data_IF_626688308822
#
_entry.id   IF_626688308822
#
_cell.length_a   1.000
_cell.length_b   1.000
_cell.length_c   1.000
_cell.angle_alpha   90.00
_cell.angle_beta   90.00
_cell.angle_gamma   90.00
#
_symmetry.space_group_name_H-M   'P 1'
#
loop_
_entity.id
_entity.type
_entity.pdbx_description
1 polymer ?
#
# COMPACT_ATOMS: atom_id res chain seq x y z
N UNK A 1 -2.22 -12.63 -13.57
CA UNK A 1 -2.71 -13.44 -12.73
C UNK A 1 -4.36 -13.29 -12.22
N UNK A 2 -5.29 -13.80 -12.30
CA UNK A 2 -7.02 -13.81 -12.37
C UNK A 2 -7.73 -13.44 -11.57
N UNK A 3 -6.40 -13.85 -9.80
CA UNK A 3 -6.73 -13.42 -8.45
C UNK A 3 -5.65 -13.49 -7.74
N UNK A 4 -5.40 -11.86 -6.96
CA UNK A 4 -4.73 -12.06 -5.94
C UNK A 4 -4.74 -13.15 -5.19
N UNK A 5 -3.75 -13.76 -4.23
CA UNK A 5 -3.51 -14.62 -2.87
C UNK A 5 -4.02 -14.39 -1.77
N UNK A 6 -4.94 -14.90 -1.09
CA UNK A 6 -5.43 -14.28 0.02
C UNK A 6 -4.59 -14.61 0.89
N UNK A 7 -3.49 -13.39 1.70
CA UNK A 7 -2.82 -13.56 2.62
C UNK A 7 -3.09 -13.46 3.55
N UNK A 8 -2.73 -14.27 5.13
CA UNK A 8 -3.26 -14.14 6.14
C UNK A 8 -2.01 -13.73 7.12
N UNK A 9 -2.10 -12.63 8.01
CA UNK A 9 -1.47 -12.37 9.60
C UNK A 9 -1.92 -12.54 10.76
N UNK A 10 -1.32 -12.23 11.91
CA UNK A 10 -2.00 -12.36 13.17
C UNK A 10 -3.20 -11.99 13.06
N UNK A 11 -3.28 -10.75 12.65
CA UNK A 11 -4.63 -9.76 12.88
C UNK A 11 -5.65 -9.50 11.32
N UNK A 12 -5.21 -10.25 9.95
CA UNK A 12 -5.84 -9.56 9.26
C UNK A 12 -5.51 -10.59 8.42
N UNK A 13 -6.59 -10.69 6.76
CA UNK A 13 -6.73 -10.99 6.12
C UNK A 13 -6.45 -10.14 4.75
N UNK A 14 -5.75 -10.27 3.89
CA UNK A 14 -5.30 -9.34 2.81
C UNK A 14 -5.69 -10.14 1.80
N UNK A 15 -6.85 -10.12 0.90
CA UNK A 15 -7.52 -10.46 0.05
C UNK A 15 -7.65 -9.63 -1.60
N UNK A 16 -8.37 -9.72 -2.26
CA UNK A 16 -8.83 -8.99 -3.74
C UNK A 16 -9.90 -7.73 -2.71
N UNK A 17 -9.81 -7.19 -3.05
CA UNK A 17 -10.77 -5.60 -3.04
C UNK A 17 -12.11 -6.35 -3.91
N UNK A 18 -12.88 -6.07 -3.21
CA UNK A 18 -14.59 -6.25 -4.08
C UNK A 18 -15.37 -4.72 -4.26
N UNK A 19 -16.29 -4.79 -4.93
CA UNK A 19 -17.57 -3.30 -4.93
C UNK A 19 -18.11 -3.53 -3.52
N UNK A 20 -18.04 -4.94 -3.00
CA UNK A 20 -18.68 -4.81 -1.50
C UNK A 20 -17.89 -4.41 -0.40
N UNK A 21 -17.00 -3.71 -0.76
CA UNK A 21 -16.20 -3.09 0.13
C UNK A 21 -16.36 -1.72 0.05
N UNK A 22 -16.94 -1.24 -0.82
CA UNK A 22 -17.39 -0.11 -0.63
C UNK A 22 -17.82 1.34 0.54
N UNK A 23 -18.72 0.81 1.17
CA UNK A 23 -19.41 1.38 2.13
C UNK A 23 -18.24 1.12 3.34
N UNK A 24 -17.19 0.49 3.69
CA UNK A 24 -16.02 0.58 4.41
C UNK A 24 -14.71 1.56 3.63
N UNK A 25 -14.39 1.44 2.40
CA UNK A 25 -13.46 2.12 1.69
C UNK A 25 -14.10 3.65 2.12
N UNK A 26 -15.26 4.30 1.28
CA UNK A 26 -15.96 5.13 2.02
C UNK A 26 -16.04 5.77 3.35
N UNK A 27 -16.30 4.82 4.24
CA UNK A 27 -16.24 5.43 5.39
C UNK A 27 -14.22 6.02 5.56
N UNK A 28 -13.33 5.73 4.96
CA UNK A 28 -12.63 6.12 5.51
C UNK A 28 -11.53 7.32 4.35
N UNK A 29 -12.02 7.05 3.23
CA UNK A 29 -11.67 7.69 2.23
C UNK A 29 -12.30 8.97 2.29
N UNK A 30 -13.20 9.34 2.77
CA UNK A 30 -13.61 11.16 3.31
C UNK A 30 -13.15 11.63 4.13
N UNK A 31 -11.97 11.00 4.65
CA UNK A 31 -11.06 11.75 5.67
C UNK A 31 -9.92 12.75 4.85
N UNK A 32 -10.17 14.01 5.23
CA UNK A 32 -8.95 14.63 4.77
C UNK A 32 -7.62 14.37 5.12
N UNK A 33 -7.46 13.85 6.46
CA UNK A 33 -6.29 13.63 7.11
C UNK A 33 -5.10 12.23 5.69
N UNK A 34 -6.25 11.60 5.34
CA UNK A 34 -5.64 9.84 4.63
C UNK A 34 -5.47 10.60 3.24
N UNK A 35 -6.29 11.08 2.10
CA UNK A 35 -6.09 11.36 0.99
C UNK A 35 -5.44 12.16 0.45
N UNK A 36 -5.14 12.86 1.16
CA UNK A 36 -4.19 13.78 0.63
C UNK A 36 -3.07 13.75 0.60
N UNK A 37 -2.76 12.90 2.15
CA UNK A 37 -1.33 12.29 2.68
C UNK A 37 -0.95 11.07 1.45
N UNK A 38 -1.54 10.27 0.95
CA UNK A 38 -1.63 9.32 0.02
C UNK A 38 -1.51 9.72 -1.37
N UNK A 39 -1.87 11.03 -1.99
CA UNK A 39 -1.94 11.83 -2.84
C UNK A 39 -2.83 11.92 -4.03
N UNK A 40 -4.43 11.21 -3.42
CA UNK A 40 -5.42 11.30 -3.54
C UNK A 40 -6.48 12.13 -3.25
N UNK A 41 -7.54 12.89 -3.80
CA UNK A 41 -8.54 13.80 -2.98
C UNK A 41 -9.85 12.72 -2.25
N UNK A 42 -10.19 13.34 -0.54
CA UNK A 42 -10.92 12.41 -0.38
C UNK A 42 -12.60 12.55 -1.24
N UNK A 43 -13.34 10.69 -1.21
CA UNK A 43 -14.02 10.74 -2.08
C UNK A 43 -15.25 11.35 -1.55
N UNK A 44 -15.93 11.89 -2.61
CA UNK A 44 -17.37 12.67 -2.38
C UNK A 44 -18.21 12.01 -2.35
N UNK A 45 -18.25 10.48 -2.54
CA UNK A 45 -19.83 10.13 -2.52
C UNK A 45 -19.17 8.81 -2.82
N UNK A 46 -20.26 7.88 -2.62
CA UNK A 46 -19.78 6.10 -2.36
C UNK A 46 -20.10 5.76 -4.21
N UNK A 47 -20.86 6.54 -4.70
CA UNK A 47 -20.31 5.67 -6.05
C UNK A 47 -18.80 5.93 -7.09
N UNK A 48 -18.45 7.84 -6.76
CA UNK A 48 -16.56 7.70 -6.52
C UNK A 48 -16.24 6.15 -6.05
N UNK A 49 -16.21 6.46 -4.80
CA UNK A 49 -15.77 5.02 -4.01
C UNK A 49 -15.82 3.67 -4.97
N UNK A 50 -17.02 3.26 -5.19
CA UNK A 50 -17.56 2.23 -5.86
C UNK A 50 -16.84 2.30 -7.56
N UNK A 51 -16.38 3.76 -8.40
CA UNK A 51 -15.53 3.75 -9.58
C UNK A 51 -14.47 3.62 -9.24
N UNK A 52 -13.82 4.26 -7.94
CA UNK A 52 -12.33 3.66 -7.55
C UNK A 52 -12.11 2.51 -7.45
N UNK A 53 -12.20 1.59 -7.00
CA UNK A 53 -12.57 0.31 -7.24
C UNK A 53 -12.90 -0.50 -7.99
N UNK A 54 -13.75 -0.27 -9.17
CA UNK A 54 -13.48 -0.55 -10.68
C UNK A 54 -12.19 -0.32 -10.98
N UNK A 55 -11.57 1.06 -10.97
CA UNK A 55 -10.68 1.22 -11.21
C UNK A 55 -9.31 0.10 -10.72
N UNK A 56 -8.88 0.09 -9.41
CA UNK A 56 -8.44 -1.22 -9.12
C UNK A 56 -8.63 -2.58 -9.62
N UNK A 57 -9.73 -2.94 -9.79
CA UNK A 57 -10.42 -4.26 -10.45
C UNK A 57 -9.78 -4.53 -11.96
N UNK A 58 -9.49 -3.19 -12.42
CA UNK A 58 -9.17 -3.56 -13.86
C UNK A 58 -7.45 -2.69 -14.25
N UNK A 59 -7.36 -2.71 -12.83
CA UNK A 59 -5.77 -2.43 -12.83
C UNK A 59 -4.87 -3.90 -13.33
N UNK A 60 -5.43 -5.66 -13.06
CA UNK A 60 -5.10 -6.77 -13.13
C UNK A 60 -5.49 -6.97 -14.56
N UNK A 61 -5.92 -6.17 -14.97
CA UNK A 61 -5.89 -6.63 -16.69
C UNK A 61 -4.98 -5.57 -17.90
N UNK A 62 -4.16 -4.58 -16.88
CA UNK A 62 -3.10 -3.96 -17.33
C UNK A 62 -2.19 -4.69 -17.13
N UNK A 63 -2.15 -5.63 -16.37
CA UNK A 63 -0.47 -6.73 -15.95
C UNK A 63 -0.13 -5.93 -14.49
N UNK A 64 -0.77 -5.31 -14.01
CA UNK A 64 -0.61 -4.75 -12.57
C UNK A 64 -1.15 -6.28 -11.55
N UNK A 65 -0.22 -6.28 -10.36
CA UNK A 65 -1.06 -7.36 -9.44
C UNK A 65 -2.11 -7.21 -8.60
N UNK A 66 -2.38 -5.74 -8.77
CA UNK A 66 -3.87 -5.72 -8.28
C UNK A 66 -3.65 -4.98 -6.83
N UNK A 67 -4.56 -4.42 -6.10
CA UNK A 67 -4.80 -3.98 -4.93
C UNK A 67 -5.73 -5.27 -3.53
N UNK A 68 -5.11 -4.85 -2.62
CA UNK A 68 -5.59 -5.49 -1.41
C UNK A 68 -6.27 -5.08 -0.75
N UNK A 69 -7.51 -5.65 -0.45
CA UNK A 69 -7.99 -5.02 1.18
C UNK A 69 -7.67 -5.66 2.14
N UNK A 70 -7.00 -4.29 2.90
CA UNK A 70 -7.26 -4.81 4.36
C UNK A 70 -8.19 -5.05 5.31
N UNK A 71 -8.15 -6.26 5.81
CA UNK A 71 -9.58 -6.96 6.45
C UNK A 71 -9.10 -7.17 7.90
N UNK A 72 -9.81 -6.68 8.90
CA UNK A 72 -9.95 -7.35 10.65
C UNK A 72 -10.43 -9.14 10.61
N UNK A 73 -9.52 -9.45 11.04
CA UNK A 73 -10.50 -10.70 11.43
C UNK A 73 -11.34 -11.19 13.03
N UNK A 74 -10.74 -9.98 13.55
CA UNK A 74 -12.01 -9.49 14.87
C UNK A 74 -13.79 -9.09 14.27
N UNK A 75 -13.44 -9.06 12.78
CA UNK A 75 -15.09 -8.02 12.74
C UNK A 75 -15.52 -8.09 11.41
N UNK A 76 -14.24 -8.75 10.85
CA UNK A 76 -14.11 -8.96 9.04
C UNK A 76 -14.88 -7.52 8.37
N UNK A 77 -14.14 -6.35 9.22
CA UNK A 77 -14.06 -4.98 8.80
C UNK A 77 -12.87 -4.32 7.51
N UNK A 78 -13.07 -4.25 6.69
CA UNK A 78 -12.12 -3.84 5.43
C UNK A 78 -12.05 -2.53 6.15
N UNK A 79 -10.17 -2.14 6.28
CA UNK A 79 -9.85 -0.72 7.09
C UNK A 79 -8.79 -0.45 6.48
N UNK A 80 -8.62 -0.46 5.15
CA UNK A 80 -7.50 0.39 4.28
C UNK A 80 -7.23 -0.75 2.94
N UNK A 81 -6.53 -0.24 2.12
CA UNK A 81 -5.97 -1.14 1.12
C UNK A 81 -4.18 -0.89 1.07
N UNK A 82 -3.96 -1.96 0.37
CA UNK A 82 -2.13 -1.64 -0.05
C UNK A 82 -1.96 -2.88 -1.34
N UNK A 83 -1.31 -2.26 -1.71
CA UNK A 83 -0.49 -2.53 -3.31
C UNK A 83 0.54 -2.80 -3.85
N UNK A 84 1.15 -3.50 -4.69
CA UNK A 84 2.25 -3.76 -5.41
C UNK A 84 1.91 -2.64 -7.02
N UNK A 85 2.37 -1.36 -7.24
CA UNK A 85 1.89 -0.96 -8.28
C UNK A 85 3.35 -0.20 -8.88
N UNK A 86 2.92 0.24 -10.01
CA UNK A 86 4.33 0.84 -11.04
C UNK A 86 5.19 -0.65 -11.36
N UNK A 87 4.23 -1.84 -11.64
CA UNK A 87 5.24 -3.18 -11.60
C UNK A 87 5.58 -3.51 -12.85
N UNK A 88 6.74 -3.71 -12.48
CA UNK A 88 7.82 -4.47 -14.08
C UNK A 88 8.40 -6.03 -12.99
N UNK A 89 7.56 -6.91 -14.05
CA UNK A 89 7.49 -8.23 -13.45
C UNK A 89 9.01 -8.61 -13.56
N UNK A 90 9.41 -9.24 -12.34
CA UNK A 90 10.10 -9.69 -12.09
C UNK A 90 11.94 -8.68 -11.48
N UNK A 91 11.12 -7.47 -12.00
CA UNK A 91 12.44 -6.72 -11.22
C UNK A 91 11.89 -5.81 -10.05
N UNK A 92 11.24 -5.03 -10.23
CA UNK A 92 10.33 -3.71 -9.12
C UNK A 92 9.11 -3.54 -9.18
N UNK A 93 8.59 -3.25 -7.97
CA UNK A 93 6.96 -2.26 -7.67
C UNK A 93 7.34 -1.28 -6.49
N UNK A 94 6.48 -0.62 -6.66
CA UNK A 94 5.97 0.38 -5.95
C UNK A 94 5.22 -0.14 -4.55
N UNK A 95 4.87 -0.24 -3.61
CA UNK A 95 4.58 -0.22 -2.02
C UNK A 95 3.57 0.72 -2.09
N UNK A 96 2.78 0.74 -1.86
CA UNK A 96 1.24 2.15 -1.40
C UNK A 96 0.22 1.01 -0.72
N UNK A 97 -0.08 2.41 0.30
CA UNK A 97 -1.33 1.81 1.72
C UNK A 97 -2.09 2.95 1.71
N UNK A 98 -3.22 2.82 2.02
CA UNK A 98 -3.74 3.59 3.14
C UNK A 98 -5.14 3.36 4.09
N UNK A 99 -4.71 3.25 5.10
CA UNK A 99 -5.55 2.56 6.47
C UNK A 99 -6.61 3.81 7.22
N UNK A 100 -7.27 3.44 7.66
CA UNK A 100 -8.29 4.45 7.97
C UNK A 100 -7.64 4.43 9.42
N UNK A 101 -8.25 6.12 9.85
CA UNK A 101 -7.54 6.95 10.98
C UNK A 101 -7.67 5.91 12.00
N UNK A 102 -9.19 5.46 12.62
CA UNK A 102 -9.01 5.15 13.64
C UNK A 102 -8.41 3.93 13.78
N UNK A 103 -7.50 3.00 13.08
CA UNK A 103 -6.52 2.21 13.00
C UNK A 103 -4.90 2.72 13.09
N UNK A 104 -4.71 3.91 13.27
CA UNK A 104 -3.36 4.28 12.86
C UNK A 104 -2.74 4.09 14.65
N UNK A 105 -1.46 3.81 14.30
CA UNK A 105 -0.17 3.80 15.53
C UNK A 105 -0.52 2.30 16.24
N UNK A 106 -1.58 1.55 15.44
CA UNK A 106 -1.64 0.08 15.83
C UNK A 106 -0.74 -1.14 15.18
N UNK A 107 -0.07 -0.43 14.27
CA UNK A 107 0.93 -1.43 14.09
C UNK A 107 0.20 -2.14 12.37
N UNK A 108 -0.62 -1.89 12.11
CA UNK A 108 -1.59 -2.68 11.12
C UNK A 108 -0.43 -2.98 9.79
N UNK A 109 -0.24 -0.92 9.46
CA UNK A 109 0.30 -1.68 7.93
C UNK A 109 1.76 -2.08 8.10
N UNK A 110 2.92 -2.08 8.85
CA UNK A 110 4.02 -3.03 8.77
C UNK A 110 3.21 -4.63 8.76
N UNK A 111 2.36 -5.31 9.40
CA UNK A 111 2.03 -6.18 9.33
C UNK A 111 1.46 -6.53 8.03
N UNK A 112 0.45 -5.57 7.69
CA UNK A 112 0.13 -6.11 6.37
C UNK A 112 1.23 -6.24 5.32
N UNK A 113 2.23 -5.16 4.84
CA UNK A 113 3.52 -4.43 4.06
C UNK A 113 4.44 -5.70 4.26
N UNK A 114 4.49 -6.59 5.83
CA UNK A 114 5.27 -7.65 5.74
C UNK A 114 5.19 -8.89 4.79
N UNK A 115 3.68 -8.93 4.79
CA UNK A 115 2.86 -10.36 3.99
C UNK A 115 2.89 -9.73 2.29
N UNK A 116 2.89 -8.48 1.98
CA UNK A 116 3.36 -8.21 0.72
C UNK A 116 4.50 -8.31 0.09
N UNK A 117 5.38 -7.24 1.03
CA UNK A 117 7.40 -7.99 0.71
C UNK A 117 7.47 -9.38 0.81
N UNK A 118 7.00 -10.01 1.61
CA UNK A 118 7.26 -11.49 1.16
C UNK A 118 6.74 -12.02 0.02
N UNK A 119 5.56 -11.57 -0.10
CA UNK A 119 5.06 -12.13 -1.10
C UNK A 119 5.32 -11.70 -2.95
N UNK A 120 6.02 -10.12 -2.81
CA UNK A 120 6.78 -9.70 -3.87
C UNK A 120 7.95 -10.05 -4.37
N UNK A 121 9.12 -10.44 -2.91
CA UNK A 121 10.18 -11.50 -3.59
C UNK A 121 10.23 -12.57 -3.71
N UNK A 122 9.49 -13.28 -2.91
CA UNK A 122 8.87 -14.98 -2.68
C UNK A 122 8.15 -14.96 -4.11
N UNK A 123 6.85 -14.88 -4.40
CA UNK A 123 6.03 -15.16 -5.24
C UNK A 123 6.67 -14.58 -6.37
N UNK A 124 6.26 -13.01 -6.47
CA UNK A 124 6.58 -12.67 -7.86
C UNK A 124 7.83 -12.39 -8.61
N UNK A 125 9.23 -12.42 -7.23
CA UNK A 125 10.67 -12.89 -7.91
C UNK A 125 11.21 -10.95 -8.13
N UNK A 126 10.75 -10.24 -7.52
CA UNK A 126 10.94 -8.69 -7.31
C UNK A 126 12.39 -8.75 -7.04
N UNK A 127 13.25 -7.65 -7.46
CA UNK A 127 14.75 -7.47 -7.27
C UNK A 127 14.58 -6.61 -6.35
N UNK A 128 13.24 -5.74 -6.54
CA UNK A 128 13.34 -4.38 -5.20
C UNK A 128 11.94 -4.09 -5.13
N UNK A 129 11.50 -3.45 -4.00
CA UNK A 129 10.30 -2.67 -3.77
C UNK A 129 10.79 -1.73 -3.23
N UNK A 130 10.00 -0.26 -3.79
CA UNK A 130 10.50 1.03 -2.99
C UNK A 130 9.24 1.30 -2.56
N UNK A 131 8.96 2.54 -1.88
CA UNK A 131 8.12 3.26 -1.32
C UNK A 131 8.54 4.72 -1.34
N UNK A 132 7.59 5.87 -1.53
CA UNK A 132 7.25 6.80 -1.87
C UNK A 132 6.67 7.83 -0.98
N UNK A 133 6.62 8.57 -0.39
CA UNK A 133 6.06 9.47 0.31
C UNK A 133 6.61 10.63 0.58
N UNK A 134 5.74 11.43 0.68
CA UNK A 134 5.51 13.00 1.22
C UNK A 134 7.15 13.20 2.18
N UNK A 135 7.51 14.53 2.20
CA UNK A 135 8.96 14.72 3.15
C UNK A 135 7.96 14.60 4.45
N UNK A 136 6.59 15.47 4.81
CA UNK A 136 5.99 15.09 5.83
C UNK A 136 5.11 14.40 6.29
N UNK A 137 5.52 13.93 5.03
CA UNK A 137 4.33 12.29 5.62
C UNK A 137 5.57 11.52 6.94
N UNK A 138 5.41 12.10 8.55
CA UNK A 138 6.10 11.35 9.32
C UNK A 138 5.54 9.90 9.65
N UNK A 139 4.61 9.48 9.95
CA UNK A 139 3.92 8.16 9.61
C UNK A 139 4.09 7.11 9.22
N UNK A 140 4.20 7.63 7.29
CA UNK A 140 4.85 6.57 6.01
C UNK A 140 6.00 6.38 6.30
N UNK A 141 6.96 7.61 6.74
CA UNK A 141 8.44 7.33 6.95
C UNK A 141 9.05 6.15 8.28
N UNK A 142 8.28 6.29 9.26
CA UNK A 142 8.52 5.10 10.36
C UNK A 142 7.83 4.02 9.99
N UNK A 143 6.65 4.13 9.05
CA UNK A 143 6.47 2.28 8.01
C UNK A 143 7.64 2.12 7.98
N UNK A 144 8.21 3.12 7.09
CA UNK A 144 9.17 2.47 6.31
C UNK A 144 10.61 2.06 6.99
N UNK A 145 10.72 2.77 8.07
CA UNK A 145 11.82 2.63 9.11
C UNK A 145 11.67 1.06 9.94
N UNK A 146 10.38 0.99 10.24
CA UNK A 146 10.22 -0.06 10.83
C UNK A 146 10.02 -1.37 10.12
N UNK A 147 9.88 -1.29 9.01
CA UNK A 147 9.98 -2.36 7.86
C UNK A 147 11.35 -2.83 7.13
N UNK A 148 12.62 -1.99 7.96
CA UNK A 148 13.86 -1.68 7.26
C UNK A 148 14.40 -1.26 5.94
N UNK A 149 12.99 -0.75 5.30
CA UNK A 149 13.77 -0.08 4.34
C UNK A 149 15.07 1.22 4.05
N UNK A 150 15.75 1.15 3.34
CA UNK A 150 16.74 2.10 3.63
C UNK A 150 16.08 3.56 2.71
N UNK A 151 16.56 4.43 3.37
CA UNK A 151 16.22 6.21 3.07
C UNK A 151 17.32 6.14 1.56
N UNK A 152 17.03 6.54 0.44
CA UNK A 152 18.05 6.73 -1.00
C UNK A 152 17.98 8.19 -1.44
N UNK A 153 17.07 9.09 -0.81
CA UNK A 153 17.30 10.02 -0.94
C UNK A 153 15.62 11.08 -1.29
N UNK A 154 15.59 12.21 -1.87
CA UNK A 154 14.64 13.13 -2.46
C UNK A 154 14.36 13.36 -3.40
N UNK A 155 13.28 13.02 -3.86
CA UNK A 155 12.97 13.42 -5.36
C UNK A 155 12.52 15.30 -5.26
N UNK A 156 13.36 16.36 -5.91
CA UNK A 156 12.31 17.31 -5.08
C UNK A 156 11.31 17.80 -6.72
N UNK A 157 10.08 18.32 -5.79
CA UNK A 157 9.24 18.63 -6.63
C UNK A 157 9.07 17.06 -7.55
N UNK A 158 8.75 16.05 -6.79
CA UNK A 158 8.42 14.77 -7.61
C UNK A 158 6.92 14.56 -7.39
N UNK A 159 6.01 15.06 -7.00
CA UNK A 159 4.99 14.75 -7.21
C UNK A 159 3.92 15.96 -6.97
N UNK A 160 3.18 16.16 -8.60
CA UNK A 160 2.05 16.94 -8.51
C UNK A 160 0.59 16.34 -7.63
N UNK A 161 0.23 17.22 -6.38
CA UNK A 161 -1.25 16.01 -6.35
C UNK A 161 -2.02 16.90 -6.92
N UNK A 162 -3.20 16.51 -7.07
CA UNK A 162 -4.99 16.53 -7.32
C UNK A 162 -4.87 18.11 -7.37
N UNK A 163 -5.05 18.77 -6.02
CA UNK A 163 -4.98 20.58 -5.85
C UNK A 163 -4.13 21.24 -6.59
N UNK A 164 -3.45 20.87 -7.48
CA UNK A 164 -1.81 21.55 -8.09
C UNK A 164 -1.04 21.68 -7.08
N UNK A 165 -0.86 21.27 -6.16
CA UNK A 165 0.54 21.50 -4.77
C UNK A 165 1.35 20.48 -5.64
N UNK A 166 2.73 20.87 -5.66
CA UNK A 166 4.07 20.48 -5.90
C UNK A 166 4.38 19.91 -4.60
N UNK A 167 4.98 18.49 -4.56
CA UNK A 167 5.35 18.02 -3.14
C UNK A 167 6.75 17.36 -3.56
N UNK A 168 7.90 17.61 -2.42
CA UNK A 168 9.07 17.15 -2.59
C UNK A 168 8.57 15.51 -1.83
N UNK A 169 9.09 14.13 -2.52
CA UNK A 169 9.27 12.87 -2.17
C UNK A 169 10.23 12.60 -1.17
N UNK A 170 10.12 11.39 0.02
CA UNK A 170 11.24 10.62 -0.08
C UNK A 170 11.21 9.33 -0.24
N UNK A 171 12.40 8.64 -1.23
CA UNK A 171 12.32 7.32 -1.77
C UNK A 171 12.95 6.53 -0.60
N UNK A 172 12.43 5.63 -0.70
CA UNK A 172 12.99 4.45 0.37
C UNK A 172 13.10 3.14 -0.61
N UNK A 173 14.15 2.04 -0.35
CA UNK A 173 14.35 1.15 -1.23
C UNK A 173 14.69 0.02 0.19
N UNK A 174 14.19 -1.29 -0.62
CA UNK A 174 14.53 -2.51 -0.63
C UNK A 174 15.16 -3.26 -1.69
N UNK A 175 16.19 -4.04 -1.05
CA UNK A 175 16.21 -5.23 -2.39
C UNK A 175 16.47 -6.22 -1.78
N UNK A 176 16.04 -7.60 -2.60
CA UNK A 176 15.67 -9.24 -2.47
C UNK A 176 17.41 -9.52 -1.64
N UNK A 177 18.46 -9.17 -2.01
CA UNK A 177 19.06 -9.19 -1.21
C UNK A 177 19.23 -8.69 0.16
N UNK A 178 19.02 -7.82 0.86
CA UNK A 178 18.71 -7.42 2.06
C UNK A 178 17.36 -7.75 2.77
N UNK A 179 16.43 -8.04 1.78
CA UNK A 179 15.12 -8.90 2.43
C UNK A 179 15.89 -10.52 2.71
N UNK A 180 16.39 -11.25 2.53
CA UNK A 180 17.31 -12.46 2.38
C UNK A 180 17.82 -12.85 3.46
N UNK A 181 18.84 -11.78 3.41
CA UNK A 181 19.49 -11.65 4.37
C UNK A 181 19.00 -11.38 5.84
N UNK A 182 18.04 -10.32 5.98
CA UNK A 182 17.14 -9.99 6.99
C UNK A 182 17.03 -11.23 8.04
N UNK A 183 15.91 -12.29 6.97
CA UNK A 183 14.94 -13.25 7.15
C UNK A 183 15.69 -14.33 7.45
N UNK A 184 17.50 -14.41 6.79
CA UNK A 184 18.17 -15.23 7.36
C UNK A 184 18.65 -15.63 8.80
N UNK A 185 19.22 -14.30 9.14
CA UNK A 185 19.40 -14.01 10.68
C UNK A 185 18.12 -14.29 12.29
N UNK A 186 16.82 -14.27 11.24
CA UNK A 186 15.94 -14.43 12.42
C UNK A 186 15.84 -15.72 12.56
N UNK A 187 16.44 -16.92 11.70
CA UNK A 187 16.03 -17.90 12.05
C UNK A 187 16.87 -18.63 12.82
#
# INVERSE_FOLDING_TARGET
>A
MNHLPMLETKRLVLRDISILDAPDMYEYATDYDIGPLAGWAPHRSIQETIGIIGMFLDSKKRGEPGVFAVVLKENNKMIGTIELYNYVPGFKAELGYALSKAYWGRGIIPEAAEAIINWGFVTLGLKRIEIATFVDNYRSKRVCEKLGFTEEGVARKGYLRYDGIIFDKVIYGMTDTEYFNKTKNLK
#
